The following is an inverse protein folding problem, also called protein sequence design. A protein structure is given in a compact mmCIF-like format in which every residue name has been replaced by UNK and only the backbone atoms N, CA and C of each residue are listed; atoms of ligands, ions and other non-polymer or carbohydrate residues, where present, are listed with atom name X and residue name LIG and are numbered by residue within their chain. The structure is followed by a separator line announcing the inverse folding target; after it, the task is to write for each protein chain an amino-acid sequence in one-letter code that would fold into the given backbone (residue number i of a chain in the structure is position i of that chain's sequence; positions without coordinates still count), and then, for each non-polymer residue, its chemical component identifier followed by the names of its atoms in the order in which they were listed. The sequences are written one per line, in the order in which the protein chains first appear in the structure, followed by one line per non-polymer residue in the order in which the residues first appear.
data_IF_794904775115
#
_entry.id   IF_794904775115
#
_cell.length_a   1.000
_cell.length_b   1.000
_cell.length_c   1.000
_cell.angle_alpha   90.00
_cell.angle_beta   90.00
_cell.angle_gamma   90.00
#
_symmetry.space_group_name_H-M   'P 1'
#
loop_
_entity.id
_entity.type
_entity.pdbx_description
1 polymer ?
#
# COMPACT_ATOMS: atom_id res chain seq x y z
N UNK A 1 -23.89 -2.19 19.22
CA UNK A 1 -22.77 -2.80 19.30
C UNK A 1 -21.89 -2.23 19.55
N UNK A 2 -21.44 -2.98 20.48
CA UNK A 2 -20.13 -2.52 21.70
C UNK A 2 -19.05 -3.24 20.58
N UNK A 3 -18.71 -3.18 19.85
CA UNK A 3 -17.07 -3.34 19.75
C UNK A 3 -16.42 -3.74 20.90
N UNK A 4 -16.09 -4.44 21.22
CA UNK A 4 -15.15 -4.51 22.38
C UNK A 4 -13.54 -5.01 21.33
N UNK A 5 -12.92 -3.51 21.76
CA UNK A 5 -12.01 -3.67 20.92
C UNK A 5 -10.41 -4.33 21.84
N UNK A 6 -10.61 -5.38 21.39
CA UNK A 6 -9.05 -6.44 21.79
C UNK A 6 -7.90 -4.89 21.88
N UNK A 7 -7.72 -5.04 22.94
CA UNK A 7 -6.93 -3.80 23.31
C UNK A 7 -5.15 -4.51 22.74
N UNK A 8 -4.33 -4.02 21.87
CA UNK A 8 -3.07 -4.47 21.17
C UNK A 8 -1.94 -4.20 22.61
N UNK A 9 -1.92 -5.15 22.45
CA UNK A 9 -0.21 -4.75 23.80
C UNK A 9 0.75 -4.79 23.46
N UNK A 10 1.73 -4.07 23.42
CA UNK A 10 3.13 -3.16 23.30
C UNK A 10 3.78 -4.98 22.77
N UNK A 11 3.74 -6.00 23.67
CA UNK A 11 4.40 -7.09 23.22
C UNK A 11 3.40 -7.68 21.56
N UNK A 12 2.77 -7.02 21.19
CA UNK A 12 1.72 -7.65 19.48
C UNK A 12 3.19 -6.92 18.75
N UNK A 13 4.09 -6.03 19.06
CA UNK A 13 4.71 -5.31 17.63
C UNK A 13 5.86 -5.79 17.90
N UNK A 14 6.61 -6.68 18.85
CA UNK A 14 7.87 -7.55 19.06
C UNK A 14 7.87 -7.83 17.65
N UNK A 15 7.21 -8.87 17.35
CA UNK A 15 7.70 -9.66 15.61
C UNK A 15 7.74 -8.07 14.57
N UNK A 16 7.33 -7.38 14.44
CA UNK A 16 7.07 -6.34 13.80
C UNK A 16 8.61 -5.78 14.10
N UNK A 17 9.00 -4.68 14.87
CA UNK A 17 9.89 -4.26 15.18
C UNK A 17 11.15 -5.37 15.49
N UNK A 18 10.99 -6.22 15.94
CA UNK A 18 12.29 -7.93 15.61
C UNK A 18 12.76 -8.39 14.06
N UNK A 19 11.58 -8.34 13.43
CA UNK A 19 12.04 -8.27 11.59
C UNK A 19 12.57 -7.44 11.34
N UNK A 20 12.09 -6.09 11.98
CA UNK A 20 12.52 -4.46 11.13
C UNK A 20 13.86 -4.61 11.82
N UNK A 21 14.65 -5.21 12.86
CA UNK A 21 15.88 -4.84 13.10
C UNK A 21 16.83 -6.03 12.97
N UNK A 22 16.51 -7.09 12.60
CA UNK A 22 16.87 -8.15 12.37
C UNK A 22 17.47 -8.04 10.72
N UNK A 23 16.16 -7.14 9.81
CA UNK A 23 16.77 -7.28 8.46
C UNK A 23 18.00 -5.95 8.54
N UNK A 24 18.09 -4.81 9.38
CA UNK A 24 18.81 -3.45 9.17
C UNK A 24 19.83 -4.12 9.24
N UNK A 25 20.19 -5.47 10.67
CA UNK A 25 21.36 -5.51 11.00
C UNK A 25 22.05 -6.81 10.39
N UNK A 26 21.35 -7.69 9.40
CA UNK A 26 21.93 -8.86 8.90
C UNK A 26 21.80 -8.82 7.53
N UNK A 27 20.86 -7.79 6.87
CA UNK A 27 20.95 -7.97 5.73
C UNK A 27 21.55 -6.45 4.97
N UNK A 28 21.48 -5.48 5.72
CA UNK A 28 21.80 -4.32 4.95
C UNK A 28 23.25 -4.29 4.44
N UNK A 29 24.43 -4.61 5.65
CA UNK A 29 25.79 -5.22 4.56
C UNK A 29 26.03 -5.94 4.02
N UNK A 30 24.82 -6.98 3.31
CA UNK A 30 25.03 -8.12 2.50
C UNK A 30 24.08 -8.16 1.43
N UNK A 31 23.60 -7.18 1.21
CA UNK A 31 22.71 -7.13 0.03
C UNK A 31 22.74 -5.77 -0.56
N UNK A 32 22.56 -5.26 -2.04
CA UNK A 32 22.13 -4.38 -2.68
C UNK A 32 20.90 -3.78 -2.31
N UNK A 33 20.82 -2.60 -2.48
CA UNK A 33 19.95 -1.61 -2.22
C UNK A 33 18.55 -1.80 -2.41
N UNK A 34 18.39 -2.33 -3.67
CA UNK A 34 17.30 -2.94 -3.86
C UNK A 34 16.41 -4.08 -3.46
N UNK A 35 17.55 -5.07 -2.97
CA UNK A 35 17.19 -6.45 -2.13
C UNK A 35 16.46 -5.77 -0.75
N UNK A 36 17.86 -4.78 -0.44
CA UNK A 36 17.42 -4.12 1.47
C UNK A 36 16.15 -3.60 1.15
N UNK A 37 15.62 -2.83 0.08
CA UNK A 37 13.99 -2.23 -0.02
C UNK A 37 13.17 -3.53 0.22
N UNK A 38 13.49 -4.64 -0.56
CA UNK A 38 12.34 -5.73 -0.16
C UNK A 38 12.49 -6.41 0.92
N UNK A 39 13.71 -6.65 1.67
CA UNK A 39 13.75 -7.53 2.87
C UNK A 39 12.98 -6.44 4.02
N UNK A 40 13.11 -5.11 4.09
CA UNK A 40 12.14 -3.96 4.82
C UNK A 40 11.05 -4.17 4.47
N UNK A 41 10.81 -4.28 3.43
CA UNK A 41 9.15 -4.19 2.97
C UNK A 41 8.42 -5.31 3.25
N UNK A 42 9.39 -6.38 3.48
CA UNK A 42 8.48 -8.23 3.74
C UNK A 42 8.31 -8.00 4.79
N UNK A 43 9.51 -7.69 5.54
CA UNK A 43 9.65 -7.40 7.36
C UNK A 43 8.39 -6.77 8.09
N UNK A 44 8.36 -5.42 7.38
CA UNK A 44 6.85 -4.99 7.57
C UNK A 44 5.61 -5.28 7.12
N UNK A 45 5.58 -5.78 6.36
CA UNK A 45 4.54 -6.89 5.46
C UNK A 45 4.23 -7.49 6.37
N UNK A 46 5.09 -8.64 7.00
CA UNK A 46 4.89 -9.67 7.76
C UNK A 46 4.52 -9.40 9.19
N UNK A 47 5.36 -8.61 9.82
CA UNK A 47 4.82 -7.81 10.87
C UNK A 47 3.05 -7.31 11.41
N UNK A 48 3.12 -6.51 10.20
CA UNK A 48 1.56 -5.97 10.13
C UNK A 48 0.58 -7.87 9.85
N UNK A 49 1.36 -8.43 9.08
CA UNK A 49 0.43 -9.73 8.84
C UNK A 49 0.29 -10.65 10.37
N UNK A 50 0.96 -10.44 10.86
CA UNK A 50 1.00 -11.15 12.44
C UNK A 50 -0.13 -10.05 13.31
N UNK A 51 0.04 -9.13 13.39
CA UNK A 51 -0.70 -7.99 14.18
C UNK A 51 -2.49 -8.28 13.74
N UNK A 52 -2.58 -7.97 12.70
CA UNK A 52 -3.92 -8.54 12.05
C UNK A 52 -4.63 -9.87 12.15
N UNK A 53 -3.51 -10.61 11.85
CA UNK A 53 -3.70 -12.13 12.58
C UNK A 53 -4.17 -12.61 14.24
N UNK A 54 -3.91 -11.92 14.51
CA UNK A 54 -3.78 -11.97 16.39
C UNK A 54 -4.89 -11.35 16.44
N UNK A 55 -4.86 -10.39 16.23
CA UNK A 55 -6.43 -9.26 16.55
C UNK A 55 -7.75 -10.17 15.83
N UNK A 56 -7.17 -10.64 14.99
CA UNK A 56 -8.93 -11.54 14.47
C UNK A 56 -8.85 -12.59 15.05
N UNK A 57 -8.09 -13.07 15.82
CA UNK A 57 -7.82 -14.69 16.61
C UNK A 57 -8.62 -14.35 17.89
N UNK A 58 -8.16 -12.98 18.40
CA UNK A 58 -8.88 -12.26 19.87
C UNK A 58 -10.00 -12.12 19.58
N UNK A 59 -10.53 -11.72 18.42
CA UNK A 59 -11.61 -10.90 17.69
C UNK A 59 -12.64 -12.37 17.74
N UNK A 60 -12.14 -13.78 17.79
CA UNK A 60 -13.38 -14.66 17.89
C UNK A 60 -13.19 -15.85 16.66
N UNK A 61 -12.37 -15.32 15.96
CA UNK A 61 -12.23 -15.96 14.49
C UNK A 61 -11.33 -17.18 14.45
N UNK A 62 -11.21 -18.50 13.86
CA UNK A 62 -10.71 -19.45 14.35
C UNK A 62 -10.78 -20.15 13.11
N UNK A 63 -9.65 -19.68 12.25
CA UNK A 63 -8.98 -20.57 10.60
C UNK A 63 -8.71 -21.70 10.82
N UNK A 64 -8.82 -22.61 9.80
CA UNK A 64 -8.33 -23.89 9.87
C UNK A 64 -6.77 -23.33 9.53
N UNK A 65 -5.71 -24.34 9.77
CA UNK A 65 -4.30 -23.76 9.05
C UNK A 65 -3.83 -23.81 7.88
N UNK A 66 -4.90 -24.28 6.82
CA UNK A 66 -4.75 -24.10 5.46
C UNK A 66 -4.98 -22.24 5.17
N UNK A 67 -5.95 -21.99 5.81
CA UNK A 67 -6.55 -20.75 5.68
C UNK A 67 -5.50 -19.71 6.58
N UNK A 68 -5.22 -20.00 7.49
CA UNK A 68 -4.07 -19.06 8.16
C UNK A 68 -2.91 -19.07 7.48
N UNK A 69 -2.28 -20.17 6.99
CA UNK A 69 -0.89 -19.86 5.60
C UNK A 69 -1.56 -19.16 4.50
N UNK A 70 -2.78 -19.74 3.82
CA UNK A 70 -3.06 -18.63 2.97
C UNK A 70 -2.79 -17.09 3.23
N UNK A 71 -3.72 -16.72 4.53
CA UNK A 71 -3.56 -15.58 4.03
C UNK A 71 -2.12 -14.81 4.85
N UNK A 72 -1.49 -15.36 5.30
CA UNK A 72 -0.24 -14.94 6.24
C UNK A 72 0.97 -15.01 5.01
N UNK A 73 0.92 -16.24 3.84
CA UNK A 73 2.06 -15.95 2.96
C UNK A 73 1.95 -15.84 1.73
N UNK A 74 0.12 -16.08 1.33
CA UNK A 74 -0.16 -16.34 0.07
C UNK A 74 -0.92 -14.97 -0.69
N UNK A 75 -1.36 -14.39 0.32
CA UNK A 75 -2.47 -13.23 0.36
C UNK A 75 -1.83 -11.61 0.64
N UNK A 76 -1.55 -10.69 -0.25
CA UNK A 76 -1.43 -9.48 -0.15
C UNK A 76 -2.34 -8.52 1.00
N UNK A 77 -3.68 -8.86 0.92
CA UNK A 77 -4.65 -8.29 1.96
C UNK A 77 -4.27 -8.07 3.37
N UNK A 78 -4.65 -6.87 4.08
CA UNK A 78 -4.29 -6.72 5.38
C UNK A 78 -5.82 -6.78 6.24
N UNK A 79 -6.90 -7.78 5.93
CA UNK A 79 -7.93 -7.62 6.34
C UNK A 79 -8.37 -9.36 6.97
N UNK A 80 -7.58 -9.51 7.85
CA UNK A 80 -7.38 -10.76 8.72
C UNK A 80 -9.18 -11.15 8.68
N UNK A 81 -9.56 -10.69 9.36
CA UNK A 81 -10.82 -10.96 9.57
C UNK A 81 -12.27 -11.08 8.35
N UNK A 82 -12.14 -10.80 7.83
CA UNK A 82 -12.53 -11.14 6.52
C UNK A 82 -12.02 -12.15 5.57
N UNK A 83 -10.81 -12.25 5.65
CA UNK A 83 -9.88 -13.64 4.87
C UNK A 83 -10.49 -14.96 5.38
N UNK A 84 -10.27 -15.06 6.96
CA UNK A 84 -10.37 -15.70 7.77
C UNK A 84 -11.43 -16.50 8.13
N UNK A 85 -12.69 -15.78 8.06
CA UNK A 85 -13.67 -16.18 8.37
C UNK A 85 -14.87 -17.00 7.60
N UNK A 86 -14.80 -18.44 7.38
CA UNK A 86 -15.38 -19.28 6.82
C UNK A 86 -16.06 -19.24 6.55
N UNK A 87 -17.11 -18.54 7.39
CA UNK A 87 -18.81 -18.39 7.25
C UNK A 87 -18.93 -17.48 6.29
N UNK A 88 -18.19 -16.50 5.73
CA UNK A 88 -18.34 -15.46 4.86
C UNK A 88 -18.18 -16.34 3.64
N UNK A 89 -19.46 -15.63 2.94
CA UNK A 89 -19.35 -16.23 1.03
C UNK A 89 -18.70 -14.50 0.43
N UNK A 90 -17.76 -14.81 -0.53
CA UNK A 90 -17.21 -14.08 -1.36
C UNK A 90 -18.03 -13.92 -2.20
N UNK A 91 -18.10 -12.33 -3.34
CA UNK A 91 -18.63 -12.33 -4.28
C UNK A 91 -18.09 -13.63 -5.63
N UNK A 92 -18.63 -13.97 -5.81
CA UNK A 92 -18.09 -15.31 -7.22
C UNK A 92 -17.36 -14.03 -8.33
N UNK A 93 -15.74 -14.46 -8.96
CA UNK A 93 -15.10 -13.61 -9.77
C UNK A 93 -16.41 -13.85 -10.77
N UNK A 94 -16.51 -12.54 -11.68
CA UNK A 94 -17.11 -12.66 -12.81
C UNK A 94 -15.82 -12.60 -14.03
N UNK A 95 -16.15 -13.22 -14.89
CA UNK A 95 -15.22 -13.22 -16.39
C UNK A 95 -14.24 -12.22 -16.70
N UNK A 96 -15.62 -10.75 -17.22
CA UNK A 96 -14.74 -9.84 -16.80
C UNK A 96 -14.13 -8.98 -15.67
N UNK A 97 -13.95 -9.63 -14.93
CA UNK A 97 -12.31 -8.81 -13.47
C UNK A 97 -11.44 -9.53 -13.78
N UNK A 98 -11.76 -10.70 -14.49
CA UNK A 98 -10.25 -11.55 -14.95
C UNK A 98 -9.70 -11.51 -16.01
N UNK A 99 -10.54 -11.11 -17.51
CA UNK A 99 -9.86 -10.48 -17.71
C UNK A 99 -8.96 -9.17 -18.27
N UNK A 100 -10.05 -7.81 -17.37
CA UNK A 100 -9.36 -6.61 -16.65
C UNK A 100 -8.08 -7.10 -16.28
N UNK A 101 -7.89 -7.93 -15.03
CA UNK A 101 -6.67 -8.00 -14.15
C UNK A 101 -5.24 -8.91 -15.26
N UNK A 102 -6.05 -9.82 -16.28
CA UNK A 102 -4.87 -10.51 -17.53
C UNK A 102 -4.64 -9.26 -17.92
N UNK A 103 -5.00 -8.39 -18.24
CA UNK A 103 -5.08 -7.03 -19.28
C UNK A 103 -3.71 -6.60 -18.62
N UNK A 104 -4.90 -5.67 -17.54
CA UNK A 104 -3.46 -4.86 -16.68
C UNK A 104 -2.05 -5.49 -16.13
N UNK A 105 -1.91 -7.09 -16.25
CA UNK A 105 -0.73 -7.66 -16.10
C UNK A 105 -0.10 -7.67 -16.79
N UNK A 106 -0.39 -8.13 -18.34
CA UNK A 106 0.44 -8.07 -19.61
C UNK A 106 0.74 -6.46 -19.62
N UNK A 107 -0.16 -5.44 -19.64
CA UNK A 107 0.44 -4.16 -20.28
C UNK A 107 1.26 -3.53 -19.10
N UNK A 108 1.34 -4.43 -17.78
CA UNK A 108 2.50 -3.90 -16.60
C UNK A 108 3.62 -4.48 -17.46
N UNK A 109 3.64 -5.70 -17.96
CA UNK A 109 4.51 -6.77 -18.20
C UNK A 109 5.15 -5.69 -19.17
N UNK A 110 4.58 -5.54 -20.32
CA UNK A 110 5.25 -5.07 -21.83
C UNK A 110 5.45 -3.38 -21.04
N UNK A 111 4.77 -2.54 -20.22
CA UNK A 111 5.55 -1.29 -19.78
C UNK A 111 6.63 -1.51 -19.33
N UNK A 112 7.18 -2.59 -18.13
CA UNK A 112 8.39 -3.21 -17.43
C UNK A 112 8.99 -3.63 -18.57
N UNK A 113 8.83 -4.37 -18.97
CA UNK A 113 10.16 -5.47 -19.98
C UNK A 113 10.44 -4.19 -21.35
N UNK A 114 9.58 -3.66 -22.20
CA UNK A 114 9.72 -3.27 -23.54
C UNK A 114 9.64 -2.05 -23.65
N UNK A 115 9.11 -1.06 -22.83
CA UNK A 115 8.63 0.42 -23.04
C UNK A 115 9.86 0.94 -21.82
N UNK A 116 9.90 0.65 -20.61
CA UNK A 116 11.26 1.11 -20.09
C UNK A 116 12.57 0.80 -20.65
N UNK A 117 12.73 0.01 -21.18
CA UNK A 117 13.97 -0.41 -22.08
C UNK A 117 14.35 0.69 -22.99
N UNK A 118 13.44 0.98 -24.08
CA UNK A 118 13.41 1.69 -24.93
C UNK A 118 13.69 3.48 -24.39
N UNK A 119 13.20 3.32 -23.38
CA UNK A 119 13.31 4.93 -22.90
C UNK A 119 14.47 4.92 -21.55
N UNK A 120 14.69 4.03 -21.32
CA UNK A 120 16.41 3.75 -20.93
C UNK A 120 17.47 4.38 -21.62
N UNK A 121 17.74 3.47 -23.31
CA UNK A 121 18.36 4.11 -23.66
C UNK A 121 18.89 5.54 -24.31
N UNK A 122 17.58 6.16 -24.41
CA UNK A 122 17.85 7.44 -24.41
C UNK A 122 17.65 7.86 -23.25
N UNK A 123 17.27 7.75 -22.31
CA UNK A 123 16.56 8.75 -20.58
C UNK A 123 17.00 7.50 -19.73
N UNK A 124 18.10 7.32 -18.80
CA UNK A 124 18.37 6.71 -17.89
C UNK A 124 17.27 6.84 -16.69
N UNK A 125 16.86 7.91 -16.13
CA UNK A 125 16.04 8.01 -14.76
C UNK A 125 14.69 7.86 -15.47
N UNK A 126 14.01 8.56 -16.68
CA UNK A 126 12.68 8.69 -16.85
C UNK A 126 11.93 6.93 -17.46
N UNK A 127 13.70 6.06 -18.13
CA UNK A 127 13.49 5.09 -17.74
C UNK A 127 12.76 3.73 -16.91
N UNK A 128 13.64 4.48 -15.69
CA UNK A 128 13.78 4.45 -14.62
C UNK A 128 12.15 3.65 -13.95
N UNK A 129 11.16 5.92 -14.03
CA UNK A 129 10.08 6.06 -13.64
C UNK A 129 8.97 5.79 -14.60
N UNK A 130 9.25 4.95 -15.92
CA UNK A 130 8.64 4.13 -17.20
C UNK A 130 8.67 2.69 -16.37
N UNK A 131 9.70 2.10 -15.92
CA UNK A 131 9.92 0.97 -15.48
C UNK A 131 9.37 0.78 -13.84
N UNK A 132 9.20 1.97 -13.36
CA UNK A 132 8.49 1.93 -12.27
C UNK A 132 6.97 1.63 -12.09
N UNK A 133 6.22 2.69 -13.23
CA UNK A 133 5.06 2.93 -13.37
C UNK A 133 4.94 1.32 -13.58
N UNK A 134 5.10 0.93 -14.58
CA UNK A 134 4.76 -0.72 -15.21
C UNK A 134 5.20 -1.41 -14.37
N UNK A 135 5.64 -1.78 -13.42
CA UNK A 135 6.00 -2.12 -12.03
C UNK A 135 4.44 -2.32 -11.25
N UNK A 136 4.12 -1.32 -10.78
CA UNK A 136 2.98 -1.06 -10.22
C UNK A 136 1.66 -1.09 -10.72
N UNK A 137 2.00 -0.81 -11.90
CA UNK A 137 0.45 -1.92 -12.94
C UNK A 137 0.70 -3.24 -12.45
N UNK A 138 1.57 -4.03 -13.02
CA UNK A 138 2.13 -5.45 -13.10
C UNK A 138 1.32 -5.83 -11.53
N UNK A 139 2.17 -5.27 -10.57
CA UNK A 139 1.92 -5.80 -9.11
C UNK A 139 0.66 -5.06 -8.61
N UNK A 140 -0.14 -4.22 -8.35
CA UNK A 140 -0.59 -3.69 -7.33
C UNK A 140 -2.17 -3.80 -8.30
N UNK A 141 -2.08 -3.83 -9.60
CA UNK A 141 -3.23 -3.51 -10.63
C UNK A 141 -3.72 -4.54 -11.03
N UNK A 142 -2.55 -5.90 -11.42
CA UNK A 142 -2.76 -7.17 -11.77
C UNK A 142 -2.29 -7.72 -11.34
N UNK A 143 -1.39 -8.70 -11.12
CA UNK A 143 -0.93 -9.80 -9.82
C UNK A 143 -1.56 -9.88 -8.40
N UNK A 144 -2.22 -8.64 -8.36
CA UNK A 144 -2.83 -8.69 -6.44
C UNK A 144 -4.09 -8.60 -6.83
N UNK A 145 -4.68 -8.27 -8.18
CA UNK A 145 -5.95 -8.46 -8.49
C UNK A 145 -6.46 -9.98 -9.13
N UNK A 146 -5.40 -10.46 -9.77
CA UNK A 146 -5.47 -12.07 -9.81
C UNK A 146 -5.37 -13.10 -8.58
N UNK A 147 -4.85 -12.44 -7.86
CA UNK A 147 -4.31 -13.40 -6.64
C UNK A 147 -5.62 -13.08 -5.47
N UNK A 148 -6.73 -11.90 -5.53
CA UNK A 148 -8.00 -11.81 -4.88
C UNK A 148 -9.08 -12.23 -6.13
N UNK A 149 -8.96 -12.90 -6.93
CA UNK A 149 -10.09 -13.42 -7.46
C UNK A 149 -9.99 -15.08 -7.45
N UNK A 150 -8.53 -15.32 -7.24
CA UNK A 150 -8.14 -16.78 -7.39
C UNK A 150 -8.54 -16.92 -5.95
N UNK A 151 -8.22 -16.22 -4.59
CA UNK A 151 -8.53 -16.65 -3.46
C UNK A 151 -10.47 -16.39 -3.42
N UNK A 152 -10.72 -15.80 -3.80
CA UNK A 152 -12.74 -15.35 -4.54
C UNK A 152 -13.19 -16.48 -4.74
N UNK A 153 -12.45 -17.34 -5.74
CA UNK A 153 -12.84 -18.67 -6.11
C UNK A 153 -12.85 -19.53 -5.56
N UNK A 154 -11.67 -19.49 -4.46
CA UNK A 154 -11.64 -20.92 -3.08
C UNK A 154 -12.45 -20.29 -2.22
N UNK A 155 -13.66 -19.30 -2.43
CA UNK A 155 -14.42 -19.01 -1.35
C UNK A 155 -13.80 -18.34 0.27
N UNK A 156 -12.46 -17.65 -0.03
CA UNK A 156 -11.91 -16.37 0.39
C UNK A 156 -12.21 -14.93 0.51
N UNK A 157 -13.21 -14.48 1.27
CA UNK A 157 -13.27 -12.61 1.06
C UNK A 157 -12.27 -12.19 1.16
N UNK A 158 -11.29 -12.47 0.24
CA UNK A 158 -10.20 -11.91 -0.84
C UNK A 158 -10.54 -10.32 -1.18
N UNK A 159 -11.05 -9.00 -0.84
CA UNK A 159 -11.43 -7.90 -1.73
C UNK A 159 -10.11 -7.55 -2.32
N UNK A 160 -10.46 -7.02 -3.39
CA UNK A 160 -9.09 -6.20 -3.94
C UNK A 160 -8.12 -5.16 -3.64
N UNK A 161 -7.34 -4.87 -3.05
CA UNK A 161 -6.31 -4.08 -2.22
C UNK A 161 -6.53 -2.56 -3.72
N UNK A 162 -7.11 -2.44 -4.41
CA UNK A 162 -6.89 -1.52 -5.46
C UNK A 162 -8.51 -1.07 -5.68
N UNK A 163 -9.01 -0.16 -5.94
CA UNK A 163 -10.59 0.32 -6.45
C UNK A 163 -10.41 1.13 -7.20
N UNK A 164 -10.66 0.78 -8.30
CA UNK A 164 -10.34 2.09 -9.58
C UNK A 164 -10.04 3.23 -9.01
N UNK A 165 -8.42 3.88 -8.47
CA UNK A 165 -8.43 4.31 -7.64
C UNK A 165 -8.52 6.33 -8.58
N UNK A 166 -8.44 5.55 -9.75
CA UNK A 166 -8.30 6.89 -10.94
C UNK A 166 -10.05 7.94 -11.23
N UNK A 167 -10.87 6.84 -10.37
CA UNK A 167 -12.18 7.24 -10.32
C UNK A 167 -12.50 7.89 -9.00
N UNK A 168 -11.45 8.27 -8.26
CA UNK A 168 -11.70 8.80 -7.12
C UNK A 168 -11.92 10.63 -7.27
N UNK A 169 -13.45 10.87 -6.50
CA UNK A 169 -13.97 12.14 -6.60
C UNK A 169 -13.74 13.23 -5.68
N UNK A 170 -12.59 12.59 -4.68
CA UNK A 170 -12.31 13.68 -3.69
C UNK A 170 -10.75 12.42 -2.95
N UNK A 171 -9.58 13.88 -1.87
CA UNK A 171 -8.98 12.76 -1.87
C UNK A 171 -9.11 12.17 -0.52
N UNK A 172 -10.08 11.73 -0.09
CA UNK A 172 -10.64 11.31 1.15
C UNK A 172 -11.14 9.78 0.47
N UNK A 173 -11.65 10.09 -0.70
CA UNK A 173 -12.23 8.79 -1.07
C UNK A 173 -11.22 8.26 -1.90
N UNK A 174 -9.81 8.94 -2.41
CA UNK A 174 -8.73 7.64 -2.99
C UNK A 174 -8.05 7.05 -2.03
N UNK A 175 -7.56 7.95 -1.00
CA UNK A 175 -7.01 7.23 0.38
C UNK A 175 -7.69 6.02 1.16
N UNK A 176 -8.79 6.81 1.32
CA UNK A 176 -9.67 5.47 2.59
C UNK A 176 -10.46 4.67 1.59
N UNK A 177 -10.59 4.48 0.47
CA UNK A 177 -11.54 3.50 -0.10
C UNK A 177 -11.38 2.59 -1.45
N UNK A 178 -10.11 3.53 -2.10
CA UNK A 178 -9.65 3.06 -3.53
C UNK A 178 -8.49 2.95 -3.69
N UNK A 179 -6.95 3.58 -3.16
CA UNK A 179 -6.08 3.30 -2.98
C UNK A 179 -5.23 2.56 -1.66
N UNK A 180 -4.50 1.39 -1.91
CA UNK A 180 -4.03 0.26 -0.95
C UNK A 180 -4.51 0.16 0.39
N UNK A 181 -5.90 -0.59 0.17
CA UNK A 181 -7.11 -1.24 1.22
C UNK A 181 -6.03 -1.76 2.07
N UNK A 182 -5.06 -2.93 1.71
CA UNK A 182 -4.23 -3.34 2.84
C UNK A 182 -3.83 -2.38 3.66
N UNK A 183 -2.79 -1.84 3.16
CA UNK A 183 -2.29 -0.20 4.05
C UNK A 183 -3.62 0.55 4.68
N UNK A 184 -4.53 0.25 4.31
CA UNK A 184 -5.18 1.75 4.88
C UNK A 184 -6.43 0.93 6.28
N UNK A 185 -5.97 -0.69 5.97
CA UNK A 185 -7.18 -1.36 7.36
C UNK A 185 -5.99 -1.04 7.92
N UNK A 186 -4.39 -1.46 7.91
CA UNK A 186 -3.83 -1.48 9.25
C UNK A 186 -3.65 -0.13 9.91
N UNK A 187 -3.61 1.06 8.92
CA UNK A 187 -3.48 2.44 9.36
C UNK A 187 -4.57 3.16 9.95
N UNK A 188 -6.09 2.23 9.75
CA UNK A 188 -7.55 3.08 9.72
C UNK A 188 -7.28 2.27 11.31
N UNK A 189 -6.89 0.71 11.44
CA UNK A 189 -7.38 0.11 12.98
C UNK A 189 -6.40 0.77 13.84
N UNK A 190 -4.69 0.36 13.68
CA UNK A 190 -3.73 1.10 15.29
C UNK A 190 -3.49 2.23 14.54
N UNK A 191 -3.87 3.32 14.00
CA UNK A 191 -3.33 4.72 13.95
C UNK A 191 -4.15 5.44 14.11
N UNK A 192 -5.08 5.70 12.72
CA UNK A 192 -6.39 6.56 12.98
C UNK A 192 -7.55 6.53 13.86
N UNK A 193 -8.14 5.37 14.22
CA UNK A 193 -9.44 5.45 15.17
C UNK A 193 -8.74 5.57 16.76
N UNK A 194 -7.71 4.65 16.82
CA UNK A 194 -7.06 5.27 18.35
C UNK A 194 -6.58 6.55 18.64
N UNK A 195 -6.10 7.43 17.55
CA UNK A 195 -5.70 9.05 17.77
C UNK A 195 -7.27 9.53 17.27
N UNK A 196 -8.09 9.49 17.15
CA UNK A 196 -8.88 10.34 16.61
C UNK A 196 -10.09 10.24 17.56
N UNK A 197 -10.06 9.25 18.37
CA UNK A 197 -10.97 8.95 19.82
C UNK A 197 -10.52 9.34 20.92
N UNK A 198 -9.15 9.59 20.99
CA UNK A 198 -8.59 10.17 21.30
C UNK A 198 -8.72 11.87 21.60
N UNK A 199 -8.13 12.32 20.32
CA UNK A 199 -7.89 13.75 19.94
C UNK A 199 -8.33 14.31 19.00
N UNK A 200 -9.30 13.68 18.20
CA UNK A 200 -10.54 14.50 17.59
C UNK A 200 -9.72 13.84 15.80
N UNK A 201 -10.92 14.30 15.05
CA UNK A 201 -10.57 13.61 13.87
C UNK A 201 -9.29 14.27 12.87
N UNK A 202 -9.23 15.71 13.03
CA UNK A 202 -7.96 15.98 12.31
C UNK A 202 -6.59 15.99 12.92
N UNK A 203 -6.08 15.80 14.15
CA UNK A 203 -5.21 14.69 14.69
C UNK A 203 -4.90 13.10 14.35
N UNK A 204 -6.09 12.58 14.28
CA UNK A 204 -6.69 11.43 13.83
C UNK A 204 -5.81 10.80 12.23
N UNK A 205 -6.30 12.22 11.11
CA UNK A 205 -5.91 12.32 10.42
C UNK A 205 -4.62 12.29 10.14
N UNK A 206 -3.80 13.48 10.42
CA UNK A 206 -2.18 13.77 10.96
C UNK A 206 -1.39 12.34 10.98
N UNK A 207 -1.85 11.60 12.28
CA UNK A 207 -1.25 10.59 12.20
C UNK A 207 -0.95 9.91 11.68
N UNK A 208 -2.29 8.94 10.99
CA UNK A 208 -2.24 8.41 9.85
C UNK A 208 -1.25 8.75 8.46
N UNK A 209 -1.45 9.62 8.54
CA UNK A 209 -0.83 10.15 7.04
C UNK A 209 0.73 10.28 7.57
N UNK A 210 1.27 10.44 8.49
CA UNK A 210 2.64 10.84 9.21
C UNK A 210 2.84 9.26 9.10
N UNK A 211 2.51 8.63 9.98
CA UNK A 211 2.61 7.40 10.04
C UNK A 211 3.16 6.54 8.78
N UNK A 212 2.23 6.55 7.82
CA UNK A 212 2.38 6.37 5.99
C UNK A 212 3.81 6.76 5.58
N UNK A 213 3.59 7.64 6.29
CA UNK A 213 5.12 8.99 5.48
C UNK A 213 6.70 8.37 5.87
N UNK A 214 6.82 8.35 7.32
CA UNK A 214 7.64 6.96 8.23
C UNK A 214 7.94 6.05 7.61
N UNK A 215 6.88 5.00 6.78
CA UNK A 215 7.39 3.70 6.62
C UNK A 215 7.81 4.26 5.20
N UNK A 216 7.25 4.90 4.40
CA UNK A 216 8.02 5.00 3.08
C UNK A 216 9.53 5.87 3.27
N UNK A 217 9.69 6.53 4.14
CA UNK A 217 11.24 6.95 4.30
C UNK A 217 11.83 5.71 4.85
N UNK A 218 11.04 4.82 5.48
CA UNK A 218 11.90 4.00 5.71
C UNK A 218 12.41 2.90 4.43
N UNK A 219 11.24 2.75 3.61
CA UNK A 219 11.53 1.85 2.72
C UNK A 219 12.47 2.22 1.16
N UNK A 220 11.75 3.71 1.42
CA UNK A 220 12.36 4.48 -0.04
C UNK A 220 13.63 5.37 0.30
N UNK A 221 13.73 6.27 1.13
CA UNK A 221 14.91 7.03 1.58
C UNK A 221 16.21 6.12 2.52
N UNK A 222 15.79 5.30 3.22
CA UNK A 222 16.74 4.48 4.14
C UNK A 222 17.49 3.60 3.59
N UNK A 223 17.36 2.84 2.27
CA UNK A 223 18.09 1.79 2.11
C UNK A 223 19.37 2.55 0.79
N UNK A 224 19.11 3.81 0.16
CA UNK A 224 19.53 4.70 -0.76
C UNK A 224 20.17 5.50 -0.20
N UNK A 225 20.24 5.95 1.46
CA UNK A 225 20.80 6.93 2.32
C UNK A 225 20.60 8.59 1.75
N UNK A 226 18.94 9.05 1.40
CA UNK A 226 19.13 10.02 0.33
C UNK A 226 17.58 10.49 0.68
N UNK A 227 17.47 12.01 0.84
CA UNK A 227 16.18 12.31 0.58
C UNK A 227 14.84 12.06 1.55
N UNK A 228 15.63 11.82 2.95
CA UNK A 228 14.42 11.91 4.54
C UNK A 228 13.95 12.89 4.64
N UNK A 229 12.75 12.61 4.94
CA UNK A 229 11.41 13.42 4.74
C UNK A 229 10.86 13.51 4.47
N UNK A 230 11.17 13.33 2.82
CA UNK A 230 10.44 13.50 1.24
C UNK A 230 9.40 13.08 1.36
N UNK A 231 9.04 11.15 1.54
CA UNK A 231 8.30 10.65 1.67
C UNK A 231 7.07 10.76 2.69
N UNK A 232 7.46 11.14 3.72
CA UNK A 232 6.95 11.98 4.88
C UNK A 232 6.58 13.63 4.60
N UNK A 233 6.82 14.42 4.32
CA UNK A 233 6.25 15.45 3.42
C UNK A 233 5.32 15.33 2.19
N UNK A 234 5.86 14.23 1.70
CA UNK A 234 4.52 14.02 0.60
C UNK A 234 3.18 13.47 1.38
N UNK A 235 3.26 12.97 1.94
CA UNK A 235 1.85 12.34 3.00
C UNK A 235 1.23 13.41 3.64
N UNK A 236 2.29 14.17 4.20
CA UNK A 236 1.61 15.40 5.08
C UNK A 236 1.04 16.49 4.20
N UNK A 237 1.11 16.82 2.87
CA UNK A 237 0.07 17.32 1.91
C UNK A 237 -0.55 16.67 1.71
N UNK A 238 -1.04 15.29 1.07
CA UNK A 238 -1.82 14.67 1.54
C UNK A 238 -2.86 14.88 2.35
N UNK A 239 -2.66 14.63 4.16
CA UNK A 239 -3.07 15.26 4.77
C UNK A 239 -4.19 16.38 4.90
N UNK A 240 -3.20 17.43 4.76
CA UNK A 240 -3.73 18.46 4.23
C UNK A 240 -4.88 19.02 3.96
N UNK A 241 -4.22 18.08 2.09
CA UNK A 241 -5.85 17.79 1.34
C UNK A 241 -6.99 17.34 1.63
N UNK A 242 -6.91 16.42 2.44
CA UNK A 242 -7.75 15.60 3.26
C UNK A 242 -8.82 16.95 4.26
N UNK A 243 -7.70 17.69 5.18
CA UNK A 243 -8.05 18.55 6.00
C UNK A 243 -9.04 19.73 5.17
N UNK A 244 -8.53 20.10 4.12
CA UNK A 244 -9.51 21.19 2.95
C UNK A 244 -10.16 21.02 2.73
N UNK A 245 -10.52 19.61 2.12
CA UNK A 245 -11.74 19.08 1.07
C UNK A 245 -13.11 18.59 2.48
N UNK A 246 -12.41 19.05 3.55
CA UNK A 246 -13.78 18.06 4.36
C UNK A 246 -13.33 19.76 5.46
N UNK A 247 -13.20 20.87 5.00
CA UNK A 247 -13.21 21.77 5.56
C UNK A 247 -14.64 22.94 5.06
N UNK A 248 -15.24 23.88 5.95
CA UNK A 248 -16.69 24.81 5.15
C UNK A 248 -16.20 25.41 4.07
N UNK A 249 -14.49 25.81 3.76
CA UNK A 249 -14.50 26.38 2.38
C UNK A 249 -14.18 25.50 1.28
N UNK A 250 -13.78 24.14 1.76
CA UNK A 250 -13.55 23.04 0.93
C UNK A 250 -14.50 22.35 0.54
N UNK A 251 -15.44 22.30 1.19
CA UNK A 251 -16.76 22.02 0.86
C UNK A 251 -17.75 23.09 0.31
N UNK A 252 -18.06 24.12 0.33
CA UNK A 252 -18.05 25.24 -0.36
C UNK A 252 -17.57 25.66 -1.94
N UNK A 253 -16.36 25.41 -1.90
CA UNK A 253 -15.86 25.54 -3.55
C UNK A 253 -15.56 24.02 -4.50
N UNK A 254 -16.37 23.10 -3.79
CA UNK A 254 -16.79 21.68 -4.59
C UNK A 254 -15.32 20.85 -4.17
N UNK A 255 -14.53 20.99 -3.60
CA UNK A 255 -13.78 19.82 -3.53
C UNK A 255 -13.40 18.55 -2.89
N UNK A 256 -14.91 18.38 -2.42
CA UNK A 256 -15.33 17.03 -1.53
C UNK A 256 -16.18 16.11 -2.56
N UNK A 257 -16.60 16.79 -3.79
CA UNK A 257 -17.45 15.90 -4.91
C UNK A 257 -16.88 16.32 -6.07
N UNK A 258 -17.63 15.28 -7.17
CA UNK A 258 -17.60 15.98 -8.26
C UNK A 258 -16.65 16.21 -9.05
N UNK A 259 -16.45 16.84 -10.45
CA UNK A 259 -15.40 17.33 -10.90
C UNK A 259 -14.68 18.28 -10.65
N UNK A 260 -14.60 19.57 -10.04
CA UNK A 260 -13.77 20.17 -9.18
C UNK A 260 -13.28 18.38 -7.57
N UNK A 261 -13.63 17.92 -7.03
CA UNK A 261 -12.94 16.91 -6.17
C UNK A 261 -12.30 15.65 -7.23
N UNK A 262 -12.62 15.92 -8.19
CA UNK A 262 -11.72 14.69 -8.97
C UNK A 262 -10.59 15.54 -9.38
N UNK A 263 -10.55 16.92 -9.63
CA UNK A 263 -9.39 17.50 -10.57
C UNK A 263 -8.40 18.23 -9.05
N UNK A 264 -9.16 18.25 -8.18
CA UNK A 264 -8.21 18.84 -7.00
C UNK A 264 -7.73 17.56 -6.17
N UNK A 265 -8.22 16.55 -6.65
CA UNK A 265 -7.93 14.76 -6.64
C UNK A 265 -6.49 14.78 -6.98
N UNK A 266 -6.51 14.61 -8.26
CA UNK A 266 -5.58 14.20 -8.76
C UNK A 266 -4.02 15.17 -9.07
N UNK A 267 -4.52 16.57 -8.90
CA UNK A 267 -3.45 17.55 -8.77
C UNK A 267 -2.97 17.29 -7.40
N UNK A 268 -3.33 17.13 -6.43
CA UNK A 268 -2.85 16.90 -5.18
C UNK A 268 -2.18 15.79 -5.02
N UNK A 269 -2.46 14.42 -5.76
CA UNK A 269 -1.64 13.28 -5.61
C UNK A 269 -0.53 13.56 -6.35
N UNK A 270 -0.56 13.69 -7.71
CA UNK A 270 0.71 13.37 -9.04
C UNK A 270 1.18 14.96 -9.00
N UNK A 271 1.37 16.06 -8.13
CA UNK A 271 2.01 17.04 -8.59
C UNK A 271 3.43 16.84 -7.47
N UNK A 272 3.06 16.41 -6.07
CA UNK A 272 4.53 16.19 -5.15
C UNK A 272 4.93 14.95 -5.13
N UNK A 273 4.48 13.96 -6.28
CA UNK A 273 4.60 12.19 -6.57
C UNK A 273 6.66 12.12 -6.52
N UNK A 274 7.00 12.84 -7.27
CA UNK A 274 8.76 13.03 -6.72
C UNK A 274 9.19 12.93 -5.25
N UNK A 275 8.72 13.60 -4.72
CA UNK A 275 8.78 13.60 -2.86
C UNK A 275 8.68 12.06 -2.56
N UNK A 276 7.03 11.29 -3.24
CA UNK A 276 7.69 10.11 -2.48
C UNK A 276 8.44 8.80 -3.36
N UNK A 277 8.41 8.81 -4.63
CA UNK A 277 9.22 8.46 -5.16
C UNK A 277 10.73 9.31 -6.03
N UNK A 278 11.20 9.79 -5.06
CA UNK A 278 12.17 10.62 -5.35
C UNK A 278 13.38 9.65 -6.20
N UNK A 279 14.39 10.69 -6.78
CA UNK A 279 15.37 9.93 -7.82
C UNK A 279 16.10 8.98 -7.34
N UNK A 280 16.82 9.46 -5.93
CA UNK A 280 17.97 8.55 -5.89
C UNK A 280 17.01 7.30 -5.09
N UNK A 281 16.11 7.15 -5.04
CA UNK A 281 15.50 5.75 -4.85
C UNK A 281 15.56 5.08 -6.39
N UNK A 282 14.65 5.82 -7.26
CA UNK A 282 14.67 4.97 -8.68
C UNK A 282 16.11 4.68 -9.02
N UNK A 283 17.22 5.67 -9.03
CA UNK A 283 18.30 5.70 -9.64
C UNK A 283 19.49 4.73 -8.59
N UNK A 284 19.26 4.45 -7.55
CA UNK A 284 20.09 3.63 -7.01
C UNK A 284 19.55 1.98 -6.05
N UNK A 285 18.08 2.20 -6.16
CA UNK A 285 17.67 0.77 -6.37
C UNK A 285 16.66 0.35 -7.00
N UNK A 286 15.52 1.12 -7.59
CA UNK A 286 14.41 0.49 -8.48
C UNK A 286 15.80 0.00 -9.70
N UNK A 287 16.35 1.20 -10.65
CA UNK A 287 16.81 0.40 -11.83
C UNK A 287 17.93 -0.69 -11.64
N UNK A 288 18.69 -0.91 -10.69
CA UNK A 288 19.42 -1.88 -10.08
C UNK A 288 18.51 -3.30 -10.11
N UNK A 289 17.97 -3.03 -9.31
CA UNK A 289 16.36 -4.01 -9.53
C UNK A 289 16.40 -4.66 -10.83
N UNK A 290 15.63 -3.63 -11.83
CA UNK A 290 14.90 -3.89 -13.03
C UNK A 290 16.05 -4.34 -14.03
N UNK A 291 17.67 -4.11 -13.80
CA UNK A 291 18.53 -4.68 -14.62
C UNK A 291 18.55 -5.88 -13.95
N UNK A 292 18.81 -6.36 -12.48
CA UNK A 292 18.25 -7.54 -11.78
C UNK A 292 17.40 -9.06 -12.23
N UNK A 293 16.34 -8.05 -12.77
CA UNK A 293 14.57 -8.81 -13.46
C UNK A 293 14.96 -8.70 -14.96
N UNK A 294 15.73 -8.45 -16.12
CA UNK A 294 15.74 -8.37 -17.23
C UNK A 294 15.40 -7.36 -18.04
N UNK A 295 15.22 -6.32 -16.93
CA UNK A 295 13.89 -5.28 -17.70
C UNK A 295 14.71 -4.47 -17.89
N UNK A 296 16.13 -4.26 -18.19
CA UNK A 296 16.87 -3.24 -18.45
C UNK A 296 18.31 -4.31 -18.90
#
# INVERSE_FOLDING_TARGET
MNETFTKTSIADWIPLAGLFALSVVFARPFIPAWGFVFALSFSIFFGFKWLTLKRAVAGGVRPGLRRAFGYVFLWVGMDAGRFLDESRRPRIPRAGEWTAALLKTALGCAIFWILAREVYESHALAGGYVGFTGFLILTFFGVFHLLSLMWRSFGADASPIMRSPLLATSPSDFWSRRWNLAFRNIDSEFVFRPAARRWGAVPGVLAAFLFSGVLHDLVTSFPVNAWYGAPTLYFMIQAGGVILEKSRAGIRAGLSSGLLGRAFTVVLVLSPLLLLFHPPAIEHAFIPFMRAAGAL
#
